data_IF_617404790243
#
_entry.id   IF_617404790243
#
_cell.length_a   1.000
_cell.length_b   1.000
_cell.length_c   1.000
_cell.angle_alpha   90.00
_cell.angle_beta   90.00
_cell.angle_gamma   90.00
#
_symmetry.space_group_name_H-M   'P 1'
#
loop_
_entity.id
_entity.type
_entity.pdbx_description
1 polymer ?
#
# COMPACT_ATOMS: atom_id res chain seq x y z
N UNK A 1 -62.83 17.98 -16.64
CA UNK A 1 -61.89 18.51 -15.86
C UNK A 1 -60.64 17.75 -15.77
N UNK A 2 -59.46 18.14 -16.39
CA UNK A 2 -58.17 17.02 -16.32
C UNK A 2 -57.34 17.92 -15.63
N UNK A 3 -56.50 17.61 -13.93
CA UNK A 3 -55.78 18.06 -13.77
C UNK A 3 -54.36 17.63 -14.44
N UNK A 4 -54.13 18.65 -14.50
CA UNK A 4 -52.32 18.93 -15.52
C UNK A 4 -51.32 18.68 -14.18
N UNK A 5 -50.59 17.97 -13.98
CA UNK A 5 -49.75 17.82 -12.88
C UNK A 5 -48.12 18.30 -13.65
N UNK A 6 -47.77 19.97 -13.62
CA UNK A 6 -46.85 20.13 -13.91
C UNK A 6 -45.45 19.38 -13.08
N UNK A 7 -44.62 18.35 -13.52
CA UNK A 7 -43.74 18.26 -13.22
C UNK A 7 -42.49 19.39 -13.51
N UNK A 8 -41.59 20.01 -12.54
CA UNK A 8 -40.94 21.09 -12.38
C UNK A 8 -39.85 19.89 -12.69
N UNK A 9 -38.82 19.93 -14.03
CA UNK A 9 -37.45 19.35 -14.08
C UNK A 9 -36.91 20.33 -13.55
N UNK A 10 -36.00 20.08 -11.93
CA UNK A 10 -35.32 20.63 -11.92
C UNK A 10 -33.97 20.05 -11.93
N UNK A 11 -33.31 20.51 -13.63
CA UNK A 11 -32.08 20.79 -13.68
C UNK A 11 -30.84 20.81 -12.89
N UNK A 12 -30.84 20.06 -11.60
CA UNK A 12 -29.48 20.08 -10.96
C UNK A 12 -27.95 20.06 -12.71
N UNK A 13 -27.66 20.63 -12.99
CA UNK A 13 -26.39 21.15 -13.45
C UNK A 13 -25.43 20.97 -12.93
N UNK A 14 -25.03 20.19 -12.36
CA UNK A 14 -23.69 19.31 -12.38
C UNK A 14 -22.55 19.92 -12.41
N UNK A 15 -22.32 21.17 -12.13
CA UNK A 15 -20.70 21.71 -12.51
C UNK A 15 -19.95 20.94 -12.00
N UNK A 16 -19.66 19.85 -13.08
CA UNK A 16 -18.30 19.71 -12.75
C UNK A 16 -17.02 20.36 -13.02
N UNK A 17 -17.16 21.04 -12.02
CA UNK A 17 -15.54 21.88 -11.51
C UNK A 17 -14.54 20.71 -11.83
N UNK A 18 -13.87 20.63 -13.09
CA UNK A 18 -12.80 19.48 -13.07
C UNK A 18 -11.80 20.46 -12.04
N UNK A 19 -11.98 20.34 -10.97
CA UNK A 19 -10.68 20.23 -10.07
C UNK A 19 -9.52 19.92 -10.55
N UNK A 20 -8.45 20.95 -10.97
CA UNK A 20 -6.96 20.23 -11.36
C UNK A 20 -6.64 19.17 -10.18
N UNK A 21 -6.77 17.98 -10.34
CA UNK A 21 -6.17 16.87 -9.23
C UNK A 21 -4.47 17.43 -8.88
N UNK A 22 -4.89 17.87 -7.26
CA UNK A 22 -3.63 18.68 -6.44
C UNK A 22 -2.44 17.57 -6.48
N UNK A 23 -1.22 17.56 -7.27
CA UNK A 23 -0.40 16.48 -7.60
C UNK A 23 -0.09 16.10 -5.81
N UNK A 24 0.57 15.19 -5.70
CA UNK A 24 0.32 14.14 -4.93
C UNK A 24 1.67 12.95 -4.91
N UNK A 25 3.15 13.27 -4.36
CA UNK A 25 4.09 11.93 -4.68
C UNK A 25 4.17 11.05 -4.27
N UNK A 26 2.86 10.39 -4.77
CA UNK A 26 2.75 9.05 -3.89
C UNK A 26 2.10 7.97 -5.00
N UNK A 27 3.16 7.12 -5.03
CA UNK A 27 3.26 6.13 -5.76
C UNK A 27 2.91 4.05 -5.22
N UNK A 28 2.05 4.24 -5.75
CA UNK A 28 1.19 2.50 -5.55
C UNK A 28 1.98 1.29 -6.15
N UNK A 29 2.45 0.41 -5.80
CA UNK A 29 2.58 -0.60 -6.06
C UNK A 29 1.81 -1.26 -5.43
N UNK A 30 1.12 -2.13 -6.82
CA UNK A 30 0.73 -3.52 -5.88
C UNK A 30 0.78 -4.79 -5.57
N UNK A 31 1.29 -5.96 -4.46
CA UNK A 31 1.78 -6.71 -4.03
C UNK A 31 0.58 -7.77 -3.76
N UNK A 32 0.76 -9.38 -4.58
CA UNK A 32 -0.57 -10.38 -4.36
C UNK A 32 0.14 -11.63 -3.59
N UNK A 33 -0.01 -11.80 -2.27
CA UNK A 33 0.09 -12.96 -1.83
C UNK A 33 -0.72 -13.99 -1.70
N UNK A 34 -0.11 -14.99 -2.59
CA UNK A 34 -1.39 -15.87 -3.45
C UNK A 34 -0.95 -16.98 -3.37
N UNK A 35 -1.81 -18.31 -3.00
CA UNK A 35 -1.43 -19.62 -2.56
C UNK A 35 -2.74 -20.49 -2.98
N UNK A 36 -2.59 -21.41 -4.17
CA UNK A 36 -4.09 -22.11 -3.98
C UNK A 36 -3.62 -23.64 -4.28
N UNK A 37 -4.77 -24.72 -4.13
CA UNK A 37 -4.60 -26.57 -3.97
C UNK A 37 -4.23 -26.67 -2.69
N UNK A 38 -3.81 -25.44 -1.60
CA UNK A 38 -3.63 -26.16 -0.22
C UNK A 38 -4.51 -27.13 0.29
N UNK A 39 -3.53 -28.28 1.52
CA UNK A 39 -4.47 -29.50 1.62
C UNK A 39 -4.41 -29.06 2.77
N UNK A 40 -5.66 -29.14 3.66
CA UNK A 40 -5.89 -29.66 4.91
C UNK A 40 -5.54 -30.98 5.38
N UNK A 41 -4.16 -31.54 5.97
CA UNK A 41 -3.87 -32.65 5.94
C UNK A 41 -4.31 -33.12 7.66
N UNK A 42 -5.44 -33.47 8.39
CA UNK A 42 -5.60 -33.31 9.60
C UNK A 42 -6.45 -34.63 9.62
N UNK A 43 -5.75 -35.45 11.42
CA UNK A 43 -6.44 -36.82 11.70
C UNK A 43 -7.92 -37.07 11.25
N UNK A 44 -8.46 -37.94 11.27
CA UNK A 44 -9.56 -38.09 10.93
C UNK A 44 -10.45 -38.41 11.89
N UNK A 45 -10.05 -38.83 13.49
CA UNK A 45 -10.47 -39.15 14.25
C UNK A 45 -9.35 -39.14 15.91
N UNK A 46 -10.14 -38.68 16.96
CA UNK A 46 -9.20 -38.77 18.31
C UNK A 46 -8.07 -39.93 18.64
N UNK A 47 -8.17 -41.01 17.52
CA UNK A 47 -7.12 -41.85 17.95
C UNK A 47 -5.75 -41.69 17.34
N UNK A 48 -6.26 -40.56 16.66
CA UNK A 48 -5.00 -40.04 15.60
C UNK A 48 -4.34 -40.55 14.51
N UNK A 49 -4.68 -42.30 14.03
CA UNK A 49 -4.47 -43.00 13.40
C UNK A 49 -3.67 -43.24 11.86
N UNK A 50 -5.43 -41.98 11.20
CA UNK A 50 -5.34 -41.94 10.01
C UNK A 50 -5.61 -40.09 9.66
N UNK A 51 -4.95 -39.81 8.65
CA UNK A 51 -5.08 -38.40 8.04
C UNK A 51 -5.45 -38.27 6.51
N UNK A 52 -6.40 -37.24 6.47
CA UNK A 52 -6.93 -37.04 5.23
C UNK A 52 -7.08 -35.51 5.13
N UNK A 53 -6.69 -34.90 3.76
CA UNK A 53 -6.93 -33.32 3.23
C UNK A 53 -8.27 -33.42 3.57
N UNK A 54 -8.83 -32.70 4.73
CA UNK A 54 -10.44 -32.45 4.86
C UNK A 54 -10.77 -31.34 3.81
N UNK A 55 -9.53 -30.18 3.24
CA UNK A 55 -10.10 -29.40 2.18
C UNK A 55 -10.37 -29.88 1.05
N UNK A 56 -9.75 -31.10 0.67
CA UNK A 56 -9.64 -31.86 -0.64
C UNK A 56 -8.81 -30.65 -1.76
N UNK A 57 -7.95 -30.51 -1.59
CA UNK A 57 -7.19 -29.50 -1.74
C UNK A 57 -7.67 -27.92 -2.42
N UNK A 58 -9.18 -27.57 -1.55
CA UNK A 58 -9.92 -26.37 -2.20
C UNK A 58 -9.04 -25.09 -1.09
N UNK A 59 -8.37 -25.67 -0.39
CA UNK A 59 -7.84 -24.16 0.69
C UNK A 59 -7.47 -23.14 -0.75
N UNK A 60 -7.38 -21.61 -0.24
CA UNK A 60 -6.52 -20.79 -1.49
C UNK A 60 -6.37 -19.14 0.06
N UNK A 61 -6.01 -19.09 -0.57
CA UNK A 61 -4.90 -17.63 0.11
C UNK A 61 -4.90 -16.69 -0.87
N UNK A 62 -5.23 -15.31 -1.45
CA UNK A 62 -5.44 -14.76 -2.10
C UNK A 62 -5.53 -13.01 -1.50
N UNK A 63 -4.55 -12.39 -1.10
CA UNK A 63 -4.30 -10.86 -0.09
C UNK A 63 -3.42 -10.20 -1.52
N UNK A 64 -4.39 -9.04 -1.71
CA UNK A 64 -3.95 -8.03 -2.55
C UNK A 64 -3.77 -6.70 -1.42
N UNK A 65 -1.83 -6.47 -1.09
CA UNK A 65 -1.49 -5.87 -0.54
C UNK A 65 -0.84 -4.29 -1.32
N UNK A 66 -1.69 -3.45 -1.15
CA UNK A 66 -1.07 -1.75 -1.55
C UNK A 66 -0.06 -1.45 -1.28
N UNK A 67 0.99 -0.93 -1.57
CA UNK A 67 2.49 -0.65 -1.17
C UNK A 67 2.38 0.82 -1.92
N UNK A 68 2.47 1.68 -1.24
CA UNK A 68 2.87 3.33 -1.22
C UNK A 68 3.87 3.67 -0.90
N UNK A 69 4.82 4.53 -1.61
CA UNK A 69 6.16 5.01 -0.78
C UNK A 69 5.76 6.25 -1.93
N UNK A 70 6.33 7.22 -0.71
CA UNK A 70 6.43 8.61 -0.99
C UNK A 70 6.96 9.61 0.09
N UNK A 71 7.30 11.07 -0.33
CA UNK A 71 7.87 11.67 0.34
C UNK A 71 7.07 12.66 1.16
N UNK A 72 7.68 12.97 2.15
CA UNK A 72 6.65 13.98 3.41
C UNK A 72 7.37 15.29 3.82
N UNK A 73 7.80 16.30 3.38
CA UNK A 73 8.11 17.43 3.98
C UNK A 73 7.52 18.09 5.24
N UNK A 74 8.41 19.18 6.05
CA UNK A 74 7.49 19.66 6.86
C UNK A 74 6.71 20.50 6.47
N UNK A 75 5.34 20.72 7.30
CA UNK A 75 4.44 21.35 6.74
C UNK A 75 3.22 21.70 7.78
N UNK A 76 2.96 23.10 8.00
CA UNK A 76 1.88 23.37 8.89
C UNK A 76 0.54 22.97 9.07
N UNK A 77 0.15 22.29 9.81
CA UNK A 77 -1.51 21.66 9.24
C UNK A 77 -2.10 22.20 11.06
N UNK A 78 -3.60 21.98 10.98
CA UNK A 78 -4.45 22.40 11.81
C UNK A 78 -3.92 21.13 13.25
N UNK A 79 -3.25 20.25 12.83
CA UNK A 79 -3.36 19.36 13.96
C UNK A 79 -1.38 19.29 14.39
N UNK A 80 -0.65 19.93 14.02
CA UNK A 80 0.66 20.18 13.96
C UNK A 80 1.40 20.59 12.88
N UNK A 81 2.54 19.70 12.82
CA UNK A 81 3.54 20.10 11.92
C UNK A 81 3.83 18.37 11.17
N UNK A 82 3.60 18.23 9.73
CA UNK A 82 4.15 16.87 8.87
C UNK A 82 4.86 16.75 9.00
N UNK A 83 5.88 15.30 9.39
CA UNK A 83 7.09 15.06 9.32
C UNK A 83 7.58 14.82 8.43
N UNK A 84 9.01 15.09 8.23
CA UNK A 84 10.45 15.47 7.01
C UNK A 84 10.76 14.04 6.99
N UNK A 85 10.17 12.78 6.03
CA UNK A 85 10.63 11.67 6.14
C UNK A 85 10.55 10.96 4.75
N UNK A 86 10.65 10.15 4.45
CA UNK A 86 10.90 8.99 3.41
C UNK A 86 9.66 8.15 4.25
N UNK A 87 8.54 7.77 3.55
CA UNK A 87 7.31 6.98 3.51
C UNK A 87 7.40 6.08 2.99
N UNK A 88 6.74 4.66 3.59
CA UNK A 88 6.38 3.53 2.78
C UNK A 88 5.30 2.68 3.64
N UNK A 89 3.92 2.78 3.05
CA UNK A 89 2.52 2.65 3.53
C UNK A 89 2.49 0.99 2.99
N UNK A 90 1.62 -0.17 3.87
CA UNK A 90 1.59 -0.86 3.59
C UNK A 90 -0.03 -1.23 4.06
N UNK A 91 -1.47 -1.50 3.11
CA UNK A 91 -2.34 -1.29 3.27
C UNK A 91 -3.29 -2.80 2.43
N UNK A 92 -3.85 -3.33 3.25
CA UNK A 92 -4.88 -4.49 2.96
C UNK A 92 -6.67 -3.84 3.08
N UNK A 93 -6.97 -2.77 1.86
CA UNK A 93 -8.36 -2.16 1.92
C UNK A 93 -9.41 -2.97 1.81
N UNK A 94 -10.55 -2.62 2.45
CA UNK A 94 -11.28 -3.64 2.59
C UNK A 94 -12.52 -3.75 1.07
N UNK A 95 -12.52 -3.12 0.27
CA UNK A 95 -13.30 -2.63 -1.08
C UNK A 95 -11.90 -3.66 -1.95
N UNK A 96 -10.73 -3.99 -1.64
CA UNK A 96 -9.63 -4.10 -2.61
C UNK A 96 -8.61 -5.56 -1.87
N UNK A 97 -9.05 -6.05 -1.18
CA UNK A 97 -8.76 -6.77 -0.24
C UNK A 97 -7.82 -8.49 -1.20
N UNK A 98 -8.52 -8.73 -2.24
CA UNK A 98 -8.67 -9.70 -2.93
C UNK A 98 -9.80 -10.61 -2.61
N UNK A 99 -9.59 -11.96 -2.91
CA UNK A 99 -10.64 -12.98 -2.69
C UNK A 99 -10.49 -13.36 -1.35
N UNK A 100 -9.46 -13.28 -0.35
CA UNK A 100 -9.39 -13.82 0.73
C UNK A 100 -8.57 -15.25 1.23
N UNK A 101 -8.95 -15.39 2.48
CA UNK A 101 -9.24 -17.32 2.69
C UNK A 101 -10.10 -17.70 2.76
N UNK A 102 -9.78 -19.29 1.96
CA UNK A 102 -10.95 -20.21 1.82
C UNK A 102 -10.64 -21.44 2.20
N UNK A 103 -10.97 -22.37 2.69
CA UNK A 103 -10.83 -23.35 3.05
C UNK A 103 -11.80 -24.47 2.71
N UNK A 104 -12.62 -24.56 2.62
CA UNK A 104 -14.36 -25.35 1.94
C UNK A 104 -15.45 -24.31 1.87
N UNK A 105 -15.99 -24.63 1.55
CA UNK A 105 -17.45 -24.28 0.90
C UNK A 105 -18.08 -24.22 2.24
N UNK A 106 -18.32 -25.90 2.89
CA UNK A 106 -19.23 -25.93 3.87
C UNK A 106 -18.61 -26.90 4.96
N UNK A 107 -18.60 -26.17 5.59
CA UNK A 107 -17.99 -26.74 7.00
C UNK A 107 -18.61 -28.94 7.23
N UNK A 108 -17.39 -29.30 7.69
CA UNK A 108 -18.26 -30.61 7.48
C UNK A 108 -18.03 -31.44 8.98
N UNK A 109 -19.52 -31.84 9.44
CA UNK A 109 -19.57 -32.62 10.66
C UNK A 109 -20.25 -33.89 10.13
N UNK A 110 -19.52 -35.10 11.05
CA UNK A 110 -19.86 -36.46 10.70
C UNK A 110 -19.86 -37.38 12.07
N UNK A 111 -19.95 -38.41 11.84
CA UNK A 111 -19.12 -39.96 12.79
C UNK A 111 -17.95 -39.76 11.93
N UNK A 112 -17.13 -39.67 13.22
CA UNK A 112 -15.61 -40.76 13.09
C UNK A 112 -15.52 -42.27 13.30
N UNK A 113 -16.88 -42.96 14.14
CA UNK A 113 -16.78 -43.73 14.60
C UNK A 113 -18.45 -44.18 14.61
N UNK A 114 -19.10 -45.01 14.77
CA UNK A 114 -20.49 -45.38 15.26
C UNK A 114 -20.60 -46.71 15.23
N UNK A 115 -21.14 -47.07 16.50
CA UNK A 115 -22.04 -48.50 17.30
C UNK A 115 -23.22 -48.10 17.51
N UNK A 116 -23.38 -47.04 17.92
CA UNK A 116 -25.23 -46.57 18.44
C UNK A 116 -25.84 -45.20 18.21
N UNK A 117 -26.69 -44.80 18.66
CA UNK A 117 -26.75 -43.31 19.47
C UNK A 117 -26.61 -43.01 20.61
N UNK A 118 -26.18 -44.36 21.36
CA UNK A 118 -25.49 -43.91 22.52
C UNK A 118 -24.30 -43.93 23.13
N UNK A 119 -23.24 -44.48 21.88
CA UNK A 119 -21.84 -45.47 21.87
C UNK A 119 -21.01 -44.75 20.47
N UNK A 120 -20.74 -43.57 19.87
CA UNK A 120 -20.35 -43.03 18.65
C UNK A 120 -19.19 -42.16 19.64
N UNK A 121 -18.72 -41.75 18.38
CA UNK A 121 -17.15 -40.52 17.80
C UNK A 121 -17.49 -39.66 17.15
N UNK A 122 -17.75 -38.55 17.06
CA UNK A 122 -18.34 -37.06 16.06
C UNK A 122 -16.76 -36.45 15.77
N UNK A 123 -17.08 -35.57 14.89
CA UNK A 123 -16.00 -34.46 14.23
C UNK A 123 -17.06 -32.94 13.64
N UNK A 124 -16.59 -31.80 13.87
CA UNK A 124 -16.14 -31.28 12.48
C UNK A 124 -14.89 -30.40 12.65
N UNK A 125 -15.31 -29.99 11.26
CA UNK A 125 -13.71 -29.63 10.29
C UNK A 125 -14.31 -29.24 9.04
N UNK A 126 -13.16 -28.78 8.42
CA UNK A 126 -11.84 -27.77 8.80
C UNK A 126 -12.45 -26.35 8.99
N UNK A 127 -12.44 -26.03 9.90
CA UNK A 127 -12.71 -24.58 10.71
C UNK A 127 -10.72 -24.07 10.75
N UNK A 128 -10.79 -22.64 10.35
CA UNK A 128 -9.52 -21.76 10.91
C UNK A 128 -9.86 -21.30 12.25
N UNK A 129 -8.91 -21.81 13.42
CA UNK A 129 -8.21 -21.55 14.40
C UNK A 129 -7.62 -20.46 14.62
N UNK A 130 -7.28 -19.97 13.48
CA UNK A 130 -6.19 -18.42 13.70
C UNK A 130 -6.28 -18.23 12.06
N UNK A 131 -6.08 -16.88 11.45
CA UNK A 131 -5.65 -16.29 10.87
C UNK A 131 -5.00 -15.14 10.67
N UNK A 132 -3.31 -14.91 10.26
CA UNK A 132 -2.13 -14.35 10.36
C UNK A 132 -2.03 -13.53 9.66
N UNK A 133 -1.91 -12.02 9.62
CA UNK A 133 -0.84 -11.45 8.52
C UNK A 133 0.17 -10.49 9.04
N UNK A 134 1.67 -10.48 8.40
CA UNK A 134 2.75 -9.58 8.66
C UNK A 134 3.04 -8.41 7.72
N UNK A 135 3.89 -8.17 8.12
CA UNK A 135 5.13 -6.86 7.65
C UNK A 135 5.81 -6.73 8.43
N UNK A 136 7.24 -7.47 8.37
CA UNK A 136 8.29 -7.07 9.05
C UNK A 136 9.53 -6.80 8.30
N UNK A 137 10.52 -5.93 8.71
CA UNK A 137 11.52 -5.69 7.88
C UNK A 137 12.69 -6.66 8.21
N UNK A 138 13.05 -7.59 7.20
CA UNK A 138 13.87 -8.98 7.42
C UNK A 138 15.41 -8.47 7.20
N UNK A 139 15.45 -7.49 6.63
CA UNK A 139 16.97 -7.05 5.74
C UNK A 139 17.43 -5.77 5.28
N UNK A 140 18.48 -5.34 5.50
CA UNK A 140 18.86 -3.74 5.17
C UNK A 140 18.13 -2.64 6.37
N UNK A 141 18.26 -1.76 5.82
CA UNK A 141 18.05 -0.94 6.61
C UNK A 141 16.82 -1.34 7.86
N UNK A 142 16.31 -0.91 8.92
CA UNK A 142 14.91 -0.96 9.65
C UNK A 142 14.30 0.24 10.34
N UNK A 143 13.42 0.47 9.15
CA UNK A 143 12.42 1.97 9.53
C UNK A 143 11.84 1.47 10.90
N UNK A 144 11.24 2.87 11.32
CA UNK A 144 10.61 3.17 12.44
C UNK A 144 9.18 2.68 11.96
N UNK A 145 8.24 2.23 12.43
CA UNK A 145 6.90 2.15 12.67
C UNK A 145 6.37 3.17 13.29
N UNK A 146 5.68 3.60 12.63
CA UNK A 146 4.38 5.31 13.22
C UNK A 146 3.21 4.89 13.39
N UNK A 147 2.86 3.86 12.50
CA UNK A 147 1.72 3.96 12.71
C UNK A 147 0.84 2.52 12.06
N UNK A 148 0.10 1.90 12.72
CA UNK A 148 -0.30 0.34 12.62
C UNK A 148 -2.01 0.11 13.17
N UNK A 149 -2.79 -0.25 12.53
CA UNK A 149 -4.07 -1.07 12.60
C UNK A 149 -4.26 -2.08 11.77
N UNK A 150 -5.57 -2.90 12.79
CA UNK A 150 -6.34 -2.64 13.77
C UNK A 150 -5.58 -2.93 15.21
N UNK A 151 -6.09 -1.99 16.28
CA UNK A 151 -5.32 -2.55 17.56
C UNK A 151 -5.85 -3.41 17.89
N UNK A 152 -5.64 -4.16 19.57
CA UNK A 152 -6.22 -4.76 20.13
C UNK A 152 -7.56 -4.88 20.15
N UNK A 153 -8.51 -5.82 19.74
CA UNK A 153 -10.06 -5.53 19.80
C UNK A 153 -10.32 -7.11 20.24
N UNK A 154 -11.77 -7.21 21.40
CA UNK A 154 -12.24 -8.24 21.72
C UNK A 154 -13.59 -9.11 20.22
N UNK A 155 -13.88 -10.04 20.30
CA UNK A 155 -14.79 -10.45 19.50
C UNK A 155 -16.47 -9.65 19.35
N UNK A 156 -17.02 -10.28 18.17
CA UNK A 156 -18.02 -9.40 17.98
C UNK A 156 -17.78 -7.62 17.80
N UNK A 157 -16.26 -7.69 16.65
CA UNK A 157 -15.74 -5.91 16.92
C UNK A 157 -16.81 -6.33 15.45
N UNK A 158 -17.59 -4.76 15.32
CA UNK A 158 -17.87 -3.93 13.81
C UNK A 158 -17.93 -2.64 13.60
N UNK A 159 -16.91 -2.34 13.04
CA UNK A 159 -17.23 -1.18 12.47
C UNK A 159 -16.15 -0.63 11.10
N UNK A 160 -16.44 0.00 11.05
CA UNK A 160 -15.95 0.82 10.01
C UNK A 160 -14.78 2.41 10.22
N UNK A 161 -13.51 2.47 10.07
CA UNK A 161 -12.86 3.68 10.48
C UNK A 161 -12.12 4.08 9.09
N UNK A 162 -11.79 5.17 9.07
CA UNK A 162 -11.10 6.05 7.93
C UNK A 162 -9.51 6.37 8.65
N UNK A 163 -8.78 5.32 8.58
CA UNK A 163 -7.45 5.90 8.85
C UNK A 163 -6.65 6.38 7.71
N UNK A 164 -6.81 7.89 8.21
CA UNK A 164 -5.44 8.57 7.86
C UNK A 164 -4.07 9.29 7.63
N UNK A 165 -3.32 9.50 7.08
CA UNK A 165 -1.86 9.41 6.85
C UNK A 165 -1.84 11.05 6.28
N UNK A 166 -1.38 12.55 6.89
CA UNK A 166 -0.67 13.82 6.23
C UNK A 166 0.40 13.83 5.98
N UNK A 167 0.80 13.97 4.81
CA UNK A 167 2.27 14.39 4.69
C UNK A 167 1.81 15.83 3.98
N UNK A 168 3.35 16.36 4.02
CA UNK A 168 3.47 17.31 3.61
C UNK A 168 4.36 17.76 2.21
N UNK A 169 3.86 18.57 1.43
CA UNK A 169 4.23 18.62 -0.30
C UNK A 169 4.30 19.66 -0.36
N UNK A 170 5.82 19.72 -0.86
CA UNK A 170 6.15 21.58 -1.45
C UNK A 170 5.41 21.83 -2.37
N UNK A 171 4.94 22.73 -1.88
CA UNK A 171 4.04 23.58 -3.65
C UNK A 171 3.19 24.58 -2.63
N UNK A 172 2.53 25.61 -3.56
CA UNK A 172 1.78 26.67 -3.29
C UNK A 172 0.25 26.14 -2.96
N UNK A 173 -0.07 26.49 -1.65
CA UNK A 173 -1.48 26.34 -1.33
C UNK A 173 -2.35 27.83 -2.18
N UNK A 174 -2.99 27.67 -2.96
CA UNK A 174 -4.02 28.25 -3.52
C UNK A 174 -3.09 29.15 -4.68
N UNK A 175 -2.26 29.12 -5.03
CA UNK A 175 -1.93 29.26 -6.41
C UNK A 175 -1.94 27.70 -7.62
N UNK A 176 -2.53 27.52 -7.93
CA UNK A 176 -3.11 26.45 -8.83
C UNK A 176 -1.95 25.93 -9.25
N UNK A 177 -1.29 24.82 -8.91
CA UNK A 177 -0.24 23.60 -9.03
C UNK A 177 -1.60 23.36 -10.38
N UNK A 178 -1.54 24.19 -11.38
CA UNK A 178 -2.35 23.44 -12.64
C UNK A 178 -1.89 22.22 -12.90
N UNK A 179 -2.09 21.59 -14.36
CA UNK A 179 -1.37 20.96 -14.80
C UNK A 179 -0.27 21.15 -15.53
N UNK A 180 0.00 22.55 -15.43
CA UNK A 180 1.67 22.88 -16.24
C UNK A 180 2.04 23.23 -14.06
N UNK A 181 3.33 22.70 -13.95
CA UNK A 181 4.25 22.01 -12.72
C UNK A 181 4.45 23.27 -12.14
N UNK A 182 5.33 23.79 -10.56
CA UNK A 182 5.69 24.48 -10.37
C UNK A 182 6.81 24.90 -10.95
N UNK A 183 6.54 26.34 -11.19
CA UNK A 183 7.13 27.92 -11.75
C UNK A 183 8.10 28.31 -11.02
N UNK A 184 7.67 28.05 -9.52
CA UNK A 184 8.63 29.26 -8.15
C UNK A 184 8.84 28.05 -7.35
N UNK A 185 10.60 28.30 -7.11
CA UNK A 185 11.13 27.58 -5.88
C UNK A 185 10.01 26.80 -5.13
N UNK A 186 10.37 25.40 -4.18
CA UNK A 186 9.74 24.70 -3.49
C UNK A 186 9.75 25.38 -2.34
N UNK A 187 10.41 26.17 -1.48
CA UNK A 187 10.76 27.02 -0.59
C UNK A 187 9.62 28.10 -0.40
N UNK A 188 9.79 28.85 -1.77
CA UNK A 188 9.00 30.38 -1.71
C UNK A 188 7.56 30.07 -2.00
N UNK A 189 7.40 28.78 -2.25
CA UNK A 189 5.61 28.17 -3.29
C UNK A 189 4.93 28.29 -1.75
N UNK A 190 5.50 28.06 -0.24
CA UNK A 190 4.80 27.72 0.64
C UNK A 190 4.51 25.73 0.71
N UNK A 191 4.57 24.99 1.22
CA UNK A 191 4.18 23.88 1.77
C UNK A 191 2.83 23.12 2.38
N UNK A 192 2.04 22.63 1.88
CA UNK A 192 0.80 22.26 1.79
C UNK A 192 0.72 20.61 2.50
N UNK A 193 -0.43 20.56 3.31
CA UNK A 193 -0.76 19.21 3.86
C UNK A 193 -1.56 18.23 3.04
N UNK A 194 -1.41 17.25 2.61
CA UNK A 194 -2.28 16.10 2.15
C UNK A 194 -3.06 15.26 2.98
N UNK A 195 -4.03 14.63 3.15
CA UNK A 195 -4.44 13.56 4.37
C UNK A 195 -4.66 11.86 3.36
N UNK A 196 -3.83 11.01 3.47
CA UNK A 196 -4.46 10.06 2.58
C UNK A 196 -4.83 9.03 3.82
N UNK A 197 -6.46 9.07 3.02
CA UNK A 197 -7.19 8.31 3.68
C UNK A 197 -7.53 6.82 3.32
N UNK A 198 -7.79 5.82 3.70
CA UNK A 198 -8.26 4.25 3.80
C UNK A 198 -9.04 4.25 4.76
N UNK A 199 -10.22 3.29 4.23
CA UNK A 199 -11.54 2.96 5.12
C UNK A 199 -11.27 1.12 4.80
N UNK A 200 -10.88 1.21 6.18
CA UNK A 200 -10.56 -0.28 6.82
C UNK A 200 -12.45 -0.65 7.62
N UNK A 201 -12.68 -2.09 6.97
CA UNK A 201 -13.85 -2.77 7.78
C UNK A 201 -13.94 -3.99 8.06
N UNK A 202 -13.84 -4.33 9.54
CA UNK A 202 -13.90 -5.16 10.26
C UNK A 202 -15.28 -5.77 10.68
N UNK A 203 -15.62 -7.21 10.50
CA UNK A 203 -16.62 -8.13 11.51
C UNK A 203 -16.07 -9.26 11.49
N UNK A 204 -15.52 -9.43 12.94
CA UNK A 204 -14.58 -10.51 12.81
C UNK A 204 -15.30 -12.02 13.54
N UNK A 205 -16.65 -11.85 14.34
CA UNK A 205 -17.57 -12.62 14.81
C UNK A 205 -16.77 -13.64 15.61
N UNK A 206 -16.53 -14.71 15.49
CA UNK A 206 -16.10 -15.62 16.22
C UNK A 206 -14.60 -15.14 16.76
N UNK A 207 -13.82 -14.19 15.93
CA UNK A 207 -12.61 -13.96 15.96
C UNK A 207 -12.24 -12.61 16.62
N UNK A 208 -11.36 -12.94 17.96
CA UNK A 208 -10.99 -11.64 18.62
C UNK A 208 -9.51 -11.12 17.27
N UNK A 209 -9.55 -9.75 17.56
CA UNK A 209 -7.67 -9.08 17.14
C UNK A 209 -6.66 -9.10 17.87
N UNK A 210 -5.69 -9.68 17.87
CA UNK A 210 -4.72 -9.60 18.50
C UNK A 210 -3.52 -8.79 17.52
N UNK A 211 -3.13 -7.78 17.82
CA UNK A 211 -1.80 -6.98 17.53
C UNK A 211 -0.74 -6.88 18.23
N UNK A 212 0.20 -8.17 18.16
CA UNK A 212 1.17 -8.00 18.05
C UNK A 212 2.64 -7.95 17.82
N UNK A 213 2.15 -6.51 16.95
CA UNK A 213 3.13 -5.71 16.76
C UNK A 213 3.87 -5.05 17.55
N UNK A 214 5.32 -5.38 17.44
CA UNK A 214 6.41 -4.67 18.02
C UNK A 214 7.42 -4.13 17.90
N UNK A 215 7.72 -2.85 18.32
CA UNK A 215 9.08 -2.18 17.54
C UNK A 215 8.91 -2.23 15.87
N UNK A 216 9.51 -2.28 14.89
CA UNK A 216 9.05 -2.22 13.20
C UNK A 216 8.26 -3.76 12.65
N UNK A 217 8.52 -4.63 14.06
CA UNK A 217 7.58 -5.46 13.22
C UNK A 217 6.02 -5.55 13.50
N UNK A 218 5.05 -5.50 12.22
CA UNK A 218 3.46 -5.60 12.07
C UNK A 218 3.46 -6.76 12.50
N UNK A 219 2.53 -7.57 12.81
CA UNK A 219 1.66 -8.73 13.48
C UNK A 219 0.59 -8.38 13.57
N UNK A 220 -0.85 -9.06 12.97
CA UNK A 220 -2.01 -9.26 13.47
C UNK A 220 -2.64 -10.49 13.47
N UNK A 221 -2.98 -10.56 14.32
CA UNK A 221 -3.74 -12.59 14.06
C UNK A 221 -5.03 -11.94 14.74
N UNK A 222 -6.23 -12.45 13.97
CA UNK A 222 -7.13 -12.99 14.30
C UNK A 222 -7.44 -14.47 14.72
N UNK A 223 -8.08 -14.52 16.22
CA UNK A 223 -8.02 -15.79 16.34
C UNK A 223 -9.47 -16.02 17.21
N UNK A 224 -9.48 -16.87 17.15
CA UNK A 224 -11.01 -17.45 17.64
C UNK A 224 -10.89 -17.84 18.77
N UNK A 225 -11.74 -17.28 19.69
CA UNK A 225 -12.12 -16.79 21.16
C UNK A 225 -13.18 -18.06 21.66
N UNK A 226 -13.82 -18.77 20.79
CA UNK A 226 -14.54 -20.02 21.94
C UNK A 226 -13.26 -20.74 22.13
N UNK A 227 -13.46 -21.77 23.20
CA UNK A 227 -13.24 -22.92 23.66
C UNK A 227 -13.88 -23.94 23.41
N UNK A 228 -13.41 -25.34 23.71
CA UNK A 228 -14.26 -26.38 23.09
C UNK A 228 -15.57 -26.63 23.75
N UNK A 229 -15.72 -26.40 25.22
CA UNK A 229 -16.91 -26.29 25.77
C UNK A 229 -17.87 -25.28 25.28
N UNK A 230 -17.11 -24.14 24.65
CA UNK A 230 -18.56 -23.25 24.19
C UNK A 230 -18.78 -23.40 23.15
N UNK A 231 -18.02 -24.45 22.08
CA UNK A 231 -18.37 -24.61 20.77
C UNK A 231 -19.41 -26.08 20.85
N UNK A 232 -19.92 -26.46 22.42
CA UNK A 232 -20.77 -27.68 22.57
C UNK A 232 -22.36 -27.26 22.33
N UNK A 233 -22.74 -28.10 21.81
CA UNK A 233 -24.26 -28.07 21.68
C UNK A 233 -25.30 -27.72 22.78
N UNK A 234 -24.72 -27.53 24.02
CA UNK A 234 -25.05 -27.59 25.51
C UNK A 234 -23.87 -27.73 26.16
N UNK A 235 -23.66 -27.12 26.96
CA UNK A 235 -23.04 -26.91 28.28
C UNK A 235 -23.71 -27.53 29.65
N UNK A 236 -23.19 -28.15 30.36
CA UNK A 236 -24.10 -28.19 31.74
C UNK A 236 -22.61 -28.70 32.55
N UNK A 237 -22.35 -29.09 34.16
CA UNK A 237 -21.94 -29.06 35.25
C UNK A 237 -19.99 -29.60 34.65
N UNK A 238 -19.83 -28.39 33.87
CA UNK A 238 -18.66 -29.56 33.10
C UNK A 238 -18.51 -29.16 31.39
N UNK A 239 -17.39 -29.42 30.79
CA UNK A 239 -17.34 -29.40 29.52
C UNK A 239 -17.55 -30.76 28.63
N UNK A 240 -19.55 -30.69 29.00
CA UNK A 240 -20.00 -32.21 28.58
C UNK A 240 -21.32 -31.36 28.65
N UNK A 241 -22.56 -32.67 28.52
CA UNK A 241 -23.83 -32.58 28.37
C UNK A 241 -24.55 -34.06 28.39
N UNK A 242 -25.07 -34.25 28.99
CA UNK A 242 -26.08 -34.94 29.16
C UNK A 242 -27.53 -35.34 28.25
N UNK A 243 -27.70 -36.37 27.16
CA UNK A 243 -28.73 -36.44 26.62
C UNK A 243 -29.46 -38.04 26.84
N UNK A 244 -30.73 -38.56 26.03
CA UNK A 244 -31.11 -39.81 26.27
C UNK A 244 -30.47 -40.59 25.39
N UNK A 245 -30.80 -41.72 25.69
CA UNK A 245 -29.88 -42.67 25.03
C UNK A 245 -30.01 -42.66 23.20
N UNK A 246 -31.56 -42.57 22.81
CA UNK A 246 -31.94 -42.66 21.76
C UNK A 246 -31.73 -40.76 21.32
N UNK A 247 -31.21 -39.89 21.90
CA UNK A 247 -30.60 -38.76 21.39
C UNK A 247 -30.05 -38.87 19.71
N UNK A 248 -30.44 -38.15 18.84
CA UNK A 248 -29.54 -38.06 17.51
C UNK A 248 -28.84 -36.82 17.37
N UNK A 249 -28.09 -35.91 18.62
CA UNK A 249 -27.42 -34.62 18.92
C UNK A 249 -25.81 -35.18 18.27
N UNK A 250 -25.44 -34.18 17.90
CA UNK A 250 -24.27 -33.22 17.81
C UNK A 250 -23.37 -33.30 19.16
N UNK A 251 -21.84 -33.14 19.32
CA UNK A 251 -21.11 -32.92 19.76
C UNK A 251 -20.99 -31.84 20.11
N UNK A 252 -20.67 -31.08 19.06
CA UNK A 252 -20.57 -29.21 18.76
C UNK A 252 -21.82 -29.26 17.85
N UNK A 253 -21.90 -27.69 18.01
CA UNK A 253 -22.93 -26.76 17.75
C UNK A 253 -22.41 -26.12 16.90
N UNK A 254 -23.18 -26.98 15.49
CA UNK A 254 -22.49 -26.41 13.74
C UNK A 254 -23.01 -24.07 13.56
N UNK A 255 -24.30 -24.03 14.33
CA UNK A 255 -24.28 -22.90 14.04
C UNK A 255 -23.45 -22.06 14.67
N UNK A 256 -22.40 -22.43 15.42
CA UNK A 256 -21.44 -21.64 16.68
C UNK A 256 -20.46 -21.24 15.16
N UNK A 257 -20.37 -21.84 14.36
CA UNK A 257 -19.43 -21.61 13.09
C UNK A 257 -19.35 -20.66 12.32
N UNK A 258 -19.06 -19.53 12.17
CA UNK A 258 -19.59 -18.25 11.20
C UNK A 258 -18.55 -19.23 9.65
N UNK A 259 -19.13 -18.52 8.46
CA UNK A 259 -18.17 -18.89 7.58
C UNK A 259 -17.17 -17.98 7.05
N UNK A 260 -17.23 -17.20 8.33
CA UNK A 260 -15.72 -16.32 8.59
C UNK A 260 -14.24 -17.51 9.04
N UNK A 261 -15.09 -18.65 9.49
CA UNK A 261 -13.92 -19.74 9.88
C UNK A 261 -13.38 -20.43 8.83
N UNK A 262 -14.37 -20.66 7.91
CA UNK A 262 -13.78 -21.81 6.82
C UNK A 262 -14.05 -21.67 4.99
N UNK A 263 -15.49 -20.53 4.89
CA UNK A 263 -15.64 -20.27 3.53
C UNK A 263 -15.19 -19.09 2.96
N UNK A 264 -15.24 -17.84 3.81
CA UNK A 264 -14.50 -16.98 3.23
C UNK A 264 -14.18 -15.63 4.11
N UNK A 265 -13.02 -15.39 4.78
CA UNK A 265 -12.19 -14.62 5.41
C UNK A 265 -11.27 -13.18 4.68
N UNK A 266 -12.08 -12.04 4.39
CA UNK A 266 -11.28 -11.05 4.15
C UNK A 266 -10.59 -10.62 5.07
N UNK A 267 -9.28 -10.33 5.30
CA UNK A 267 -9.10 -9.12 6.30
C UNK A 267 -8.43 -8.00 5.64
N UNK A 268 -8.18 -6.83 6.25
CA UNK A 268 -7.35 -5.46 6.42
C UNK A 268 -6.96 -4.93 7.20
N UNK A 269 -6.01 -4.60 6.98
CA UNK A 269 -4.66 -3.82 8.08
C UNK A 269 -4.16 -2.64 7.26
N UNK A 270 -3.59 -1.42 7.74
CA UNK A 270 -2.61 -0.19 7.51
C UNK A 270 -1.63 -0.51 8.43
N UNK A 271 -0.43 -0.60 7.99
CA UNK A 271 1.23 0.31 8.28
C UNK A 271 1.85 1.15 7.77
N UNK A 272 2.13 2.10 8.70
CA UNK A 272 3.21 2.82 7.98
C UNK A 272 4.56 3.13 8.44
N UNK A 273 5.50 3.11 8.01
CA UNK A 273 6.92 3.17 8.22
C UNK A 273 6.94 4.06 7.57
N UNK A 274 8.42 5.19 8.41
CA UNK A 274 9.36 5.79 7.86
C UNK A 274 10.92 5.86 8.18
N UNK A 275 11.28 6.33 7.40
CA UNK A 275 12.92 6.36 7.29
C UNK A 275 13.46 8.02 7.24
N UNK A 276 14.29 8.31 7.80
CA UNK A 276 15.54 9.50 7.98
C UNK A 276 15.21 10.27 6.10
N UNK A 277 15.25 10.95 5.51
CA UNK A 277 15.12 11.77 5.10
C UNK A 277 16.82 11.48 3.89
N UNK A 278 17.94 11.31 4.65
CA UNK A 278 19.50 10.84 4.84
C UNK A 278 19.62 9.51 4.42
N UNK A 279 18.69 9.02 5.06
CA UNK A 279 18.75 6.91 4.61
C UNK A 279 19.03 6.91 3.42
N UNK A 280 19.75 6.09 2.92
CA UNK A 280 20.49 5.31 1.42
C UNK A 280 19.74 3.84 1.87
N UNK A 281 20.52 3.15 0.84
CA UNK A 281 20.01 1.82 0.46
C UNK A 281 18.94 0.85 1.02
N UNK A 282 18.69 -0.04 1.15
CA UNK A 282 17.53 -0.56 1.01
C UNK A 282 16.77 -1.76 2.54
N UNK A 283 15.74 -1.69 2.15
CA UNK A 283 14.93 -2.70 3.01
C UNK A 283 14.16 -3.62 2.78
N UNK A 284 14.17 -4.86 2.54
CA UNK A 284 13.32 -5.90 2.38
C UNK A 284 12.80 -6.05 3.52
N UNK A 285 11.44 -5.77 2.99
CA UNK A 285 10.06 -6.22 3.69
C UNK A 285 9.23 -7.88 3.49
N UNK A 286 9.50 -8.63 4.62
CA UNK A 286 8.70 -9.79 4.65
C UNK A 286 7.02 -9.31 4.61
N UNK A 287 6.33 -9.41 3.98
CA UNK A 287 5.00 -9.08 4.03
C UNK A 287 4.51 -10.98 3.62
N UNK A 288 3.39 -11.31 4.50
CA UNK A 288 2.82 -12.29 4.64
C UNK A 288 1.39 -13.00 4.95
N UNK A 289 1.01 -13.91 5.07
CA UNK A 289 -0.04 -14.61 5.14
C UNK A 289 -0.28 -15.77 5.69
N UNK A 290 -0.88 -16.15 6.72
CA UNK A 290 -0.91 -17.81 7.44
C UNK A 290 -2.07 -17.90 7.82
N UNK A 291 -2.84 -19.18 8.35
CA UNK A 291 -4.18 -19.77 8.53
C UNK A 291 -3.40 -21.26 9.13
N UNK A 292 -4.21 -21.85 10.16
CA UNK A 292 -4.36 -22.54 11.33
C UNK A 292 -5.54 -23.28 10.55
N UNK A 293 -5.44 -24.58 10.15
CA UNK A 293 -6.94 -24.98 10.29
C UNK A 293 -7.25 -25.90 11.02
N UNK A 294 -8.02 -26.31 11.30
CA UNK A 294 -8.30 -27.21 12.89
C UNK A 294 -9.64 -27.99 12.46
N UNK A 295 -9.13 -29.38 13.19
CA UNK A 295 -10.74 -30.11 13.20
C UNK A 295 -11.15 -30.54 14.63
N UNK A 296 -12.10 -30.63 15.43
CA UNK A 296 -12.47 -31.37 16.93
C UNK A 296 -13.25 -32.34 16.76
N UNK A 297 -13.06 -33.12 17.54
CA UNK A 297 -13.46 -34.66 17.78
C UNK A 297 -14.12 -34.59 18.63
N UNK A 298 -15.11 -35.16 19.31
CA UNK A 298 -16.33 -35.67 20.17
C UNK A 298 -16.52 -36.71 20.33
N UNK A 299 -17.06 -37.33 21.66
CA UNK A 299 -17.37 -38.40 22.39
C UNK A 299 -18.76 -38.69 22.60
N UNK A 300 -19.38 -39.57 22.34
CA UNK A 300 -20.79 -39.68 22.61
C UNK A 300 -20.97 -41.10 23.76
N UNK A 301 -20.27 -41.37 24.52
CA UNK A 301 -20.61 -42.38 25.56
C UNK A 301 -21.87 -43.04 26.42
N UNK A 302 -22.00 -44.45 26.62
CA UNK A 302 -23.66 -44.81 27.18
C UNK A 302 -23.04 -44.38 29.03
N UNK A 303 -23.95 -44.15 29.57
CA UNK A 303 -23.97 -44.35 31.44
C UNK A 303 -25.18 -45.00 31.24
N UNK A 304 -25.67 -45.11 32.74
CA UNK A 304 -26.72 -46.13 32.88
C UNK A 304 -27.62 -45.93 33.11
N UNK A 305 -28.45 -44.23 32.76
CA UNK A 305 -29.39 -43.50 32.03
C UNK A 305 -29.56 -43.03 30.84
N UNK A 306 -28.35 -42.59 30.47
CA UNK A 306 -28.39 -40.94 29.62
C UNK A 306 -26.87 -41.47 29.44
N UNK A 307 -26.48 -40.94 27.87
CA UNK A 307 -25.73 -40.92 27.22
C UNK A 307 -24.80 -39.29 27.51
N UNK A 308 -23.77 -39.59 28.07
CA UNK A 308 -22.77 -38.17 27.80
C UNK A 308 -21.68 -37.52 26.83
N UNK A 309 -22.03 -36.51 26.35
CA UNK A 309 -21.89 -36.13 25.04
C UNK A 309 -20.41 -34.60 25.88
N UNK A 310 -18.98 -35.23 25.33
CA UNK A 310 -18.07 -34.18 25.49
C UNK A 310 -16.58 -34.14 24.32
N UNK A 311 -16.18 -32.66 24.28
CA UNK A 311 -14.62 -33.04 23.95
C UNK A 311 -13.74 -34.26 23.89
N UNK A 312 -13.33 -34.83 22.61
CA UNK A 312 -12.44 -35.63 22.94
C UNK A 312 -11.35 -35.84 22.24
N UNK A 313 -11.05 -34.51 21.59
CA UNK A 313 -9.64 -33.92 21.07
C UNK A 313 -9.74 -33.18 19.99
N UNK A 314 -8.54 -32.78 19.13
CA UNK A 314 -8.82 -31.79 18.08
C UNK A 314 -7.41 -32.36 17.41
N UNK A 315 -7.35 -31.36 16.03
CA UNK A 315 -5.61 -31.78 15.35
C UNK A 315 -6.25 -30.65 14.69
N UNK A 316 -4.34 -30.26 14.33
CA UNK A 316 -4.42 -28.74 13.71
C UNK A 316 -3.45 -28.94 12.44
N UNK A 317 -3.41 -28.11 11.53
CA UNK A 317 -2.41 -27.84 10.49
C UNK A 317 -2.39 -26.51 9.88
N UNK A 318 -1.00 -25.64 9.45
CA UNK A 318 -1.01 -24.63 8.80
C UNK A 318 -0.07 -24.53 7.70
N UNK A 319 -0.59 -23.13 7.00
CA UNK A 319 0.29 -22.46 6.19
C UNK A 319 0.44 -21.33 6.22
N UNK A 320 1.89 -20.76 5.80
CA UNK A 320 2.62 -19.86 5.40
C UNK A 320 2.94 -19.48 4.06
N UNK A 321 2.49 -18.33 3.69
CA UNK A 321 2.68 -17.75 2.38
C UNK A 321 3.70 -16.19 2.46
N UNK A 322 4.63 -16.40 2.82
CA UNK A 322 5.54 -15.39 2.82
C UNK A 322 5.83 -15.02 1.30
N UNK A 323 6.08 -13.54 0.86
CA UNK A 323 6.49 -12.32 0.03
C UNK A 323 7.48 -11.66 0.61
N UNK A 324 8.53 -11.62 -0.30
CA UNK A 324 9.05 -10.19 -0.25
C UNK A 324 8.86 -8.69 -0.59
N UNK A 325 9.55 -7.77 -0.50
CA UNK A 325 9.28 -6.68 -1.12
C UNK A 325 10.39 -5.56 -0.62
N UNK A 326 10.94 -5.03 -2.23
CA UNK A 326 12.36 -4.65 -1.88
C UNK A 326 11.65 -2.59 -1.76
N UNK A 327 12.33 -2.23 -0.65
CA UNK A 327 12.31 -0.51 -0.75
C UNK A 327 13.95 -0.27 -1.15
N UNK A 328 13.94 1.08 -1.70
CA UNK A 328 14.89 1.37 -2.21
C UNK A 328 15.23 3.03 -1.94
N UNK A 329 15.77 3.11 -0.65
CA UNK A 329 15.51 4.54 -0.31
C UNK A 329 16.52 5.12 -0.57
N UNK A 330 17.31 5.33 -1.55
CA UNK A 330 18.20 5.99 -2.55
C UNK A 330 17.32 6.67 -3.75
N UNK A 331 15.78 5.61 -3.76
CA UNK A 331 15.12 6.13 -5.23
C UNK A 331 14.94 7.11 -5.24
N UNK A 332 14.81 7.97 -6.33
CA UNK A 332 14.59 9.24 -6.69
C UNK A 332 12.71 9.79 -6.53
N UNK A 333 12.02 9.10 -6.15
CA UNK A 333 11.00 9.19 -5.51
C UNK A 333 10.55 9.65 -4.27
N UNK A 334 11.64 9.87 -3.46
CA UNK A 334 11.78 10.46 -1.82
C UNK A 334 12.54 11.92 -2.57
N UNK A 335 12.59 11.98 -3.74
CA UNK A 335 13.13 13.82 -3.41
C UNK A 335 11.52 14.34 -3.20
N UNK A 336 12.34 15.93 -2.45
CA UNK A 336 11.08 16.83 -1.95
C UNK A 336 10.80 17.56 -2.85
N UNK A 337 10.98 18.07 -3.94
CA UNK A 337 10.85 18.86 -5.09
C UNK A 337 9.87 18.02 -6.06
N UNK A 338 8.41 18.99 -6.40
CA UNK A 338 7.86 18.29 -7.86
C UNK A 338 8.61 17.51 -8.74
N UNK A 339 8.16 16.27 -9.25
CA UNK A 339 8.83 15.12 -9.92
C UNK A 339 8.27 16.27 -11.31
N UNK A 340 8.93 16.79 -12.69
CA UNK A 340 8.57 17.42 -13.59
C UNK A 340 9.73 17.33 -14.92
N UNK A 341 8.69 16.99 -15.73
CA UNK A 341 9.83 17.13 -17.10
C UNK A 341 9.61 18.73 -17.63
N UNK A 342 10.51 19.05 -18.09
CA UNK A 342 10.51 20.29 -18.75
C UNK A 342 10.56 19.70 -20.40
N UNK A 343 9.22 20.61 -20.42
CA UNK A 343 8.66 20.19 -22.29
C UNK A 343 9.05 21.63 -22.98
N UNK A 344 9.35 21.37 -24.09
CA UNK A 344 9.41 22.64 -25.17
C UNK A 344 8.13 23.02 -25.55
N UNK A 345 7.01 24.41 -25.76
CA UNK A 345 6.41 24.73 -26.34
C UNK A 345 6.49 25.16 -27.82
N UNK A 346 7.99 25.24 -28.16
CA UNK A 346 8.01 25.56 -29.51
C UNK A 346 8.43 24.44 -30.31
N UNK A 347 8.12 22.68 -29.87
CA UNK A 347 8.39 21.72 -30.52
C UNK A 347 7.17 20.56 -29.93
N UNK A 348 6.79 19.79 -31.14
CA UNK A 348 5.38 19.03 -30.02
C UNK A 348 5.59 18.17 -29.43
N UNK A 349 7.03 17.82 -29.47
CA UNK A 349 7.37 16.51 -28.37
C UNK A 349 9.03 16.61 -28.50
N UNK A 350 9.40 17.54 -27.23
CA UNK A 350 11.00 17.59 -26.81
C UNK A 350 11.06 17.68 -25.64
N UNK A 351 11.15 17.18 -24.88
CA UNK A 351 11.83 17.35 -23.82
C UNK A 351 12.79 17.50 -23.17
N UNK A 352 13.47 18.26 -22.26
CA UNK A 352 14.67 17.94 -21.76
C UNK A 352 15.52 16.94 -21.22
N UNK A 353 16.55 16.15 -22.11
CA UNK A 353 16.83 14.91 -21.42
C UNK A 353 18.53 14.52 -21.32
N UNK A 354 18.15 14.29 -19.96
CA UNK A 354 20.12 13.40 -20.05
C UNK A 354 20.39 12.12 -20.43
N UNK A 355 21.37 12.39 -21.68
CA UNK A 355 21.88 11.28 -22.66
C UNK A 355 23.27 10.76 -21.87
N UNK A 356 23.30 11.47 -20.91
CA UNK A 356 24.74 11.14 -20.05
C UNK A 356 25.97 10.90 -20.96
N UNK A 357 27.23 11.02 -20.20
CA UNK A 357 28.60 10.58 -21.04
C UNK A 357 28.98 9.21 -21.28
N UNK A 358 29.25 8.94 -22.29
CA UNK A 358 29.11 7.48 -23.25
C UNK A 358 27.78 6.70 -22.63
N UNK A 359 26.99 6.66 -23.15
CA UNK A 359 25.85 6.50 -22.47
C UNK A 359 25.42 6.14 -20.70
N UNK A 360 26.26 6.76 -19.78
CA UNK A 360 25.91 6.79 -18.15
C UNK A 360 25.64 7.94 -18.00
N UNK A 361 24.40 8.10 -17.59
CA UNK A 361 23.42 9.33 -17.24
C UNK A 361 23.79 9.92 -15.69
N UNK A 362 24.61 9.45 -15.00
CA UNK A 362 24.53 9.42 -13.55
C UNK A 362 25.88 10.00 -13.63
N UNK A 363 26.89 9.94 -14.45
CA UNK A 363 28.08 10.66 -15.09
C UNK A 363 28.02 12.02 -14.56
N UNK A 364 28.82 12.56 -14.26
CA UNK A 364 28.96 13.88 -14.04
C UNK A 364 29.66 14.61 -15.39
N UNK A 365 29.23 15.61 -16.03
CA UNK A 365 29.46 16.35 -17.28
C UNK A 365 28.70 15.53 -18.58
N UNK A 366 27.61 15.03 -17.93
CA UNK A 366 26.88 14.35 -19.00
C UNK A 366 26.17 15.06 -19.41
N UNK A 367 26.05 15.24 -21.12
CA UNK A 367 24.87 16.25 -21.81
C UNK A 367 23.80 16.07 -21.53
N UNK A 368 23.31 17.25 -21.57
CA UNK A 368 21.49 17.31 -21.71
C UNK A 368 20.99 17.81 -22.62
N UNK A 369 20.35 17.49 -23.23
CA UNK A 369 19.26 18.13 -24.58
C UNK A 369 18.21 18.06 -24.78
N UNK A 370 18.02 17.85 -25.95
CA UNK A 370 16.49 17.83 -26.33
C UNK A 370 15.66 16.40 -27.13
N UNK A 371 15.17 15.33 -26.15
CA UNK A 371 14.24 13.91 -26.93
C UNK A 371 13.10 13.72 -26.54
N UNK A 372 12.52 13.13 -27.24
CA UNK A 372 11.05 12.80 -27.77
C UNK A 372 10.28 12.38 -25.91
N UNK A 373 9.42 13.10 -25.74
CA UNK A 373 8.76 12.99 -24.18
C UNK A 373 8.72 11.45 -24.00
N UNK A 374 9.19 10.57 -22.97
CA UNK A 374 8.70 9.48 -22.52
C UNK A 374 8.28 9.53 -21.44
N UNK A 375 8.99 10.58 -20.52
CA UNK A 375 8.48 10.57 -19.09
C UNK A 375 9.54 9.41 -18.27
N UNK A 376 10.64 8.73 -18.96
CA UNK A 376 11.56 7.97 -17.79
C UNK A 376 12.39 9.15 -16.96
N UNK A 377 12.90 8.74 -15.40
CA UNK A 377 13.90 9.39 -14.66
C UNK A 377 15.26 10.48 -15.71
N UNK A 378 15.51 10.20 -16.46
CA UNK A 378 16.31 11.24 -17.15
C UNK A 378 15.47 12.42 -17.54
N UNK A 379 14.22 12.68 -17.94
CA UNK A 379 13.28 13.28 -18.55
C UNK A 379 12.86 14.05 -16.93
N UNK A 380 12.98 13.52 -15.69
CA UNK A 380 12.44 14.44 -14.72
C UNK A 380 13.07 15.04 -13.59
N UNK A 381 13.30 16.66 -13.39
CA UNK A 381 14.01 17.22 -12.74
C UNK A 381 13.11 17.56 -11.57
N UNK A 382 13.90 18.28 -10.90
CA UNK A 382 13.02 18.78 -9.29
C UNK A 382 13.56 19.92 -9.25
N UNK A 383 12.69 21.75 -9.04
CA UNK A 383 12.96 22.63 -8.71
C UNK A 383 13.13 22.84 -7.43
N UNK A 384 14.90 22.76 -6.61
CA UNK A 384 14.90 22.96 -5.48
C UNK A 384 15.05 24.36 -5.16
N UNK A 385 15.32 24.47 -3.42
CA UNK A 385 15.12 26.12 -2.99
C UNK A 385 16.27 26.50 -3.43
N UNK A 386 17.29 26.30 -3.63
CA UNK A 386 18.72 26.86 -4.34
C UNK A 386 18.51 27.63 -5.45
N UNK A 387 17.20 27.42 -6.36
CA UNK A 387 16.81 27.48 -7.36
C UNK A 387 17.36 26.49 -8.44
N UNK A 388 18.13 25.19 -8.04
CA UNK A 388 18.55 24.45 -9.16
C UNK A 388 17.47 23.12 -9.72
N UNK A 389 17.63 22.78 -10.84
CA UNK A 389 17.39 21.51 -11.22
C UNK A 389 17.90 20.63 -11.24
N UNK A 390 17.68 19.61 -10.32
CA UNK A 390 18.09 18.57 -9.83
C UNK A 390 17.34 17.34 -10.34
N UNK A 391 18.68 16.25 -11.28
CA UNK A 391 18.14 15.27 -11.72
C UNK A 391 17.48 14.28 -11.05
N UNK A 392 16.85 13.39 -11.60
CA UNK A 392 15.96 12.29 -10.98
C UNK A 392 17.00 10.92 -11.69
N UNK A 393 17.58 11.24 -12.11
CA UNK A 393 18.87 10.16 -12.56
C UNK A 393 19.89 9.74 -11.42
N UNK A 394 20.53 11.31 -11.18
CA UNK A 394 21.06 11.05 -10.04
C UNK A 394 20.97 12.39 -9.25
N UNK A 395 20.44 12.51 -8.01
CA UNK A 395 19.76 13.56 -7.31
C UNK A 395 20.77 14.37 -6.87
N UNK A 396 22.01 14.00 -6.53
CA UNK A 396 23.43 14.94 -6.26
C UNK A 396 23.82 15.63 -7.72
N UNK A 397 23.06 15.45 -9.13
CA UNK A 397 23.72 16.58 -10.04
C UNK A 397 22.34 17.29 -10.63
N UNK A 398 22.81 18.84 -10.87
CA UNK A 398 21.96 19.82 -11.60
C UNK A 398 22.22 20.19 -12.45
N UNK A 399 21.23 20.32 -13.07
CA UNK A 399 20.96 21.21 -14.94
C UNK A 399 22.23 22.53 -14.96
N UNK A 400 23.06 22.05 -16.28
CA UNK A 400 24.45 23.50 -15.07
C UNK A 400 24.51 23.83 -16.75
N UNK A 401 25.06 25.22 -17.17
CA UNK A 401 25.29 25.99 -18.63
C UNK A 401 27.12 26.08 -18.29
N UNK A 402 26.98 25.12 -19.51
CA UNK A 402 28.58 25.06 -19.86
C UNK A 402 29.42 26.61 -20.30
N UNK A 403 30.69 26.10 -20.08
CA UNK A 403 30.78 27.70 -20.54
C UNK A 403 30.53 28.18 -22.66
N UNK A 404 30.59 26.78 -23.24
CA UNK A 404 30.24 26.49 -24.47
C UNK A 404 28.66 26.81 -24.62
N UNK A 405 27.95 27.13 -23.65
CA UNK A 405 26.13 27.53 -23.76
C UNK A 405 25.75 26.41 -24.00
N UNK A 406 26.30 25.31 -23.83
CA UNK A 406 25.97 23.99 -23.86
C UNK A 406 25.22 23.51 -22.27
N UNK A 407 23.98 22.16 -22.40
CA UNK A 407 23.40 21.82 -21.23
C UNK A 407 24.36 20.70 -20.68
N UNK A 408 24.71 20.36 -19.22
CA UNK A 408 25.67 19.54 -18.52
C UNK A 408 24.56 19.06 -17.39
N UNK A 409 25.07 17.98 -17.17
CA UNK A 409 24.49 17.67 -15.60
C UNK A 409 25.74 17.76 -14.69
N UNK A 410 25.92 18.49 -13.54
CA UNK A 410 27.50 18.90 -13.07
C UNK A 410 26.83 17.96 -11.24
N UNK A 411 27.90 17.96 -10.35
CA UNK A 411 27.85 17.83 -9.14
C UNK A 411 26.92 19.05 -8.59
N UNK A 412 25.61 19.50 -7.75
CA UNK A 412 25.30 20.11 -7.08
C UNK A 412 26.07 21.31 -6.64
N UNK A 413 25.49 22.55 -6.92
CA UNK A 413 26.81 23.79 -6.21
C UNK A 413 26.10 24.75 -5.90
N UNK A 414 26.64 25.35 -5.68
CA UNK A 414 26.20 27.34 -5.56
C UNK A 414 26.48 27.77 -6.97
N UNK A 415 26.78 27.58 -7.54
CA UNK A 415 27.29 28.32 -8.98
C UNK A 415 26.18 28.56 -9.53
N UNK A 416 26.33 29.78 -10.19
CA UNK A 416 25.25 30.49 -10.91
C UNK A 416 24.65 29.71 -12.23
N UNK A 417 26.19 29.42 -12.84
CA UNK A 417 25.57 28.36 -13.96
C UNK A 417 24.60 27.15 -13.66
N UNK A 418 24.35 26.78 -12.52
CA UNK A 418 23.76 26.27 -12.19
C UNK A 418 21.64 26.57 -11.49
N UNK A 419 21.25 27.80 -11.47
CA UNK A 419 20.41 28.34 -11.10
C UNK A 419 19.67 28.84 -12.36
N UNK A 420 18.35 28.38 -11.97
CA UNK A 420 17.01 28.59 -13.05
C UNK A 420 15.76 29.42 -12.60
N UNK A 421 15.10 30.92 -12.92
CA UNK A 421 13.87 30.50 -12.57
C UNK A 421 13.23 31.09 -13.90
N UNK A 422 11.85 31.32 -13.52
CA UNK A 422 10.88 31.20 -14.46
C UNK A 422 10.14 33.03 -14.66
N UNK A 423 10.11 32.87 -16.25
CA UNK A 423 9.26 34.66 -16.36
C UNK A 423 8.70 34.30 -17.66
N UNK A 424 7.44 34.29 -17.19
CA UNK A 424 6.44 33.46 -18.09
C UNK A 424 6.88 32.30 -18.35
N UNK A 425 6.88 32.21 -19.75
CA UNK A 425 7.13 30.65 -20.37
C UNK A 425 8.74 30.43 -20.67
N UNK A 426 9.23 31.35 -19.91
CA UNK A 426 10.70 31.52 -20.87
C UNK A 426 11.38 30.87 -19.24
N UNK A 427 12.58 29.78 -18.93
CA UNK A 427 13.20 29.65 -17.94
C UNK A 427 14.85 29.93 -18.76
N UNK A 428 15.44 31.12 -17.24
CA UNK A 428 15.99 31.75 -17.23
C UNK A 428 17.33 31.65 -16.63
N UNK A 429 18.40 31.21 -16.89
CA UNK A 429 19.71 30.86 -16.21
C UNK A 429 20.25 32.34 -15.53
N UNK A 430 21.22 32.11 -14.45
CA UNK A 430 21.21 33.06 -13.84
C UNK A 430 23.16 33.28 -14.23
N UNK A 431 23.54 32.23 -15.66
CA UNK A 431 24.97 31.90 -15.70
C UNK A 431 25.01 33.24 -16.83
N UNK A 432 26.17 33.54 -15.80
CA UNK A 432 27.22 34.97 -15.82
C UNK A 432 28.52 34.68 -17.05
N UNK A 433 28.72 35.45 -18.00
CA UNK A 433 29.85 35.43 -19.41
C UNK A 433 30.83 36.66 -19.34
N UNK A 434 30.17 37.67 -18.41
CA UNK A 434 30.84 39.24 -18.58
C UNK A 434 30.09 39.77 -19.63
N UNK A 435 29.66 39.40 -20.17
CA UNK A 435 28.45 39.75 -21.69
C UNK A 435 27.78 41.16 -21.02
N UNK A 436 27.44 40.77 -20.10
CA UNK A 436 25.94 41.64 -19.12
C UNK A 436 24.42 41.02 -19.60
N UNK A 437 24.56 40.15 -20.78
CA UNK A 437 23.20 39.23 -21.58
C UNK A 437 22.80 38.22 -20.53
N UNK A 438 21.33 38.54 -21.01
CA UNK A 438 20.36 37.57 -20.08
C UNK A 438 20.14 36.20 -20.97
N UNK A 439 20.29 35.37 -20.21
CA UNK A 439 20.50 33.74 -21.10
C UNK A 439 19.13 33.17 -20.08
N UNK A 440 18.67 32.39 -21.78
CA UNK A 440 17.46 31.90 -21.82
C UNK A 440 17.74 30.31 -22.16
N UNK A 441 17.03 29.18 -21.88
CA UNK A 441 16.99 27.62 -22.17
C UNK A 441 16.34 27.97 -23.68
N UNK A 442 16.73 27.40 -24.61
CA UNK A 442 16.34 27.44 -26.16
C UNK A 442 16.83 26.21 -27.06
N UNK A 443 16.48 26.05 -27.71
CA UNK A 443 16.61 25.21 -28.97
C UNK A 443 17.83 25.73 -29.54
N UNK A 444 18.75 25.48 -29.90
CA UNK A 444 20.00 25.98 -30.85
C UNK A 444 19.49 25.58 -31.98
N UNK A 445 19.21 23.65 -32.53
CA UNK A 445 19.18 23.23 -33.61
C UNK A 445 18.76 21.89 -33.45
N UNK A 446 17.34 21.43 -34.18
CA UNK A 446 16.60 20.24 -34.45
C UNK A 446 16.53 19.86 -32.61
N UNK A 447 17.15 18.91 -32.22
CA UNK A 447 17.54 18.58 -30.93
C UNK A 447 18.06 19.00 -29.86
N UNK A 448 18.88 19.78 -30.16
CA UNK A 448 20.37 20.62 -29.52
C UNK A 448 19.59 21.57 -28.97
N UNK A 449 19.68 21.60 -27.41
CA UNK A 449 19.26 22.50 -26.53
C UNK A 449 20.39 23.16 -25.49
N UNK A 450 20.57 24.41 -25.69
CA UNK A 450 21.58 25.40 -24.47
C UNK A 450 21.06 26.99 -23.92
N UNK A 451 21.86 27.50 -24.19
CA UNK A 451 21.17 28.73 -23.97
C UNK A 451 21.95 30.04 -24.32
N UNK A 452 20.67 30.99 -25.14
CA UNK A 452 20.57 32.09 -25.40
C UNK A 452 20.30 33.26 -25.67
N UNK A 453 20.88 34.20 -25.41
CA UNK A 453 20.46 35.64 -25.34
C UNK A 453 18.99 35.62 -25.21
N UNK A 454 18.52 36.41 -24.25
CA UNK A 454 16.82 36.62 -24.69
C UNK A 454 16.87 37.06 -25.50
N UNK A 455 16.98 38.34 -26.27
CA UNK A 455 17.21 38.77 -27.42
C UNK A 455 17.32 38.36 -28.63
N UNK A 456 17.59 36.70 -28.81
CA UNK A 456 18.07 36.49 -29.78
C UNK A 456 17.83 35.05 -29.97
N UNK A 457 16.88 34.60 -28.90
CA UNK A 457 16.46 33.24 -28.71
C UNK A 457 14.80 33.27 -29.21
N UNK A 458 14.98 32.15 -30.25
CA UNK A 458 13.15 31.83 -31.18
C UNK A 458 12.31 31.03 -31.00
N UNK A 459 13.32 29.87 -29.76
CA UNK A 459 12.62 29.00 -29.51
C UNK A 459 12.74 28.66 -28.11
N UNK A 460 12.36 29.70 -27.17
CA UNK A 460 12.81 29.46 -25.61
C UNK A 460 11.48 29.35 -25.01
N UNK A 461 10.52 29.24 -25.39
CA UNK A 461 8.93 28.84 -25.06
C UNK A 461 9.35 27.44 -24.47
N UNK A 462 8.89 27.01 -22.72
CA UNK A 462 9.51 26.16 -22.06
C UNK A 462 8.31 26.01 -21.12
N UNK A 463 7.49 24.87 -20.51
CA UNK A 463 7.13 24.88 -19.26
C UNK A 463 7.01 23.52 -18.34
N UNK A 464 7.20 23.58 -17.32
CA UNK A 464 7.11 22.43 -16.50
C UNK A 464 5.79 21.77 -16.51
N UNK A 465 5.83 20.23 -16.74
CA UNK A 465 4.77 19.49 -16.71
C UNK A 465 4.69 18.19 -15.95
N UNK A 466 3.84 18.07 -14.94
CA UNK A 466 4.01 17.27 -13.70
C UNK A 466 4.25 15.74 -13.94
N UNK A 467 4.92 14.87 -13.68
CA UNK A 467 4.89 14.08 -14.09
C UNK A 467 4.01 12.60 -13.17
N UNK A 468 3.33 11.53 -13.56
CA UNK A 468 3.06 10.83 -12.79
C UNK A 468 4.10 9.44 -12.87
N UNK A 469 4.28 9.54 -11.41
CA UNK A 469 5.92 8.62 -11.47
C UNK A 469 5.01 7.27 -11.65
N UNK A 470 5.92 6.07 -12.04
CA UNK A 470 5.42 4.91 -11.83
C UNK A 470 7.04 4.50 -11.38
N UNK A 471 6.10 3.06 -10.77
CA UNK A 471 7.39 2.08 -10.30
C UNK A 471 7.81 0.80 -11.01
#
# INVERSE_FOLDING_TARGET
MKTSTIFTLSLLAASVNAFADDYVPVVEKVYYITSSKLTCNLYTSKDFDTKRDWCNAGASVDIRVNVSQMRSVQSSTSQGFTPDAKIVRFTVEADKAGTGFHLVDDLQQDHSWFQSWANRRTYIGPFASSYELWVKPVSGYVPKKVSDFPHNENKDYQHRDTHGYSIGINGSAGAEVGKDGPKVSAEVSGSFSYKNEKTLVFDTKDYRVNNRSSLSDFEIAFEREFDECQELRREELGCYFTSAHWGSGWVFDKSKFNPISYANFKPNYDVIYEAPVSQTGTTDFEIGAKFIAKARYGDVIPSALFSVYGPGGWATTGWSIPRTVRIDWSHPLFEAEAHVTLQSLSNNDLCLDVYGTNGDKEAEGGQVDGWSCHGSWNQTWGLDSDERYRSRVAPDRCLTVSDDKNLTVESCSSNLAQKWFWEDDKLISRYVDGTNKRYVLNILDGRNVGVTPEDEATHARWKPTLQQIKL
#
